data_IF_737511980075
#
_entry.id   IF_737511980075
#
_cell.length_a   1.000
_cell.length_b   1.000
_cell.length_c   1.000
_cell.angle_alpha   90.00
_cell.angle_beta   90.00
_cell.angle_gamma   90.00
#
_symmetry.space_group_name_H-M   'P 1'
#
loop_
_entity.id
_entity.type
_entity.pdbx_description
1 polymer ?
#
# COMPACT_ATOMS: atom_id res chain seq x y z
N UNK A 1 -3.41 22.89 7.25
CA UNK A 1 -3.86 22.49 6.05
C UNK A 1 -5.00 21.69 6.63
N UNK A 2 -6.27 22.69 6.07
CA UNK A 2 -7.12 21.73 6.73
C UNK A 2 -7.71 20.53 5.39
N UNK A 3 -8.04 19.85 5.95
CA UNK A 3 -8.37 17.93 5.41
C UNK A 3 -10.04 18.72 5.33
N UNK A 4 -10.85 18.39 4.34
CA UNK A 4 -12.06 18.07 3.79
C UNK A 4 -12.03 16.83 3.85
N UNK A 5 -13.10 15.68 4.82
CA UNK A 5 -13.41 14.60 4.40
C UNK A 5 -15.02 14.51 3.48
N UNK A 6 -14.77 13.52 2.72
CA UNK A 6 -16.16 13.36 2.12
C UNK A 6 -16.55 12.15 2.59
N UNK A 7 -17.47 12.11 2.63
CA UNK A 7 -18.43 10.23 3.06
C UNK A 7 -18.95 9.92 1.66
N UNK A 8 -18.83 8.91 1.20
CA UNK A 8 -19.42 8.05 0.07
C UNK A 8 -19.74 6.63 0.36
N UNK A 9 -21.29 6.76 -0.11
CA UNK A 9 -21.73 5.77 0.00
C UNK A 9 -21.26 4.41 -1.11
N UNK A 10 -21.93 3.07 -0.99
CA UNK A 10 -21.48 1.64 -1.98
C UNK A 10 -22.02 1.99 -3.26
N UNK A 11 -23.15 2.67 -3.33
CA UNK A 11 -24.10 2.61 -4.79
C UNK A 11 -23.10 3.73 -5.37
N UNK A 12 -22.67 5.14 -4.92
CA UNK A 12 -21.59 5.84 -5.44
C UNK A 12 -20.07 5.32 -5.87
N UNK A 13 -19.72 4.13 -5.49
CA UNK A 13 -18.56 3.58 -5.58
C UNK A 13 -18.23 3.20 -7.05
N UNK A 14 -19.31 3.32 -8.03
CA UNK A 14 -19.42 3.10 -9.56
C UNK A 14 -18.86 3.94 -10.48
N UNK A 15 -18.64 5.38 -9.79
CA UNK A 15 -18.90 6.51 -10.29
C UNK A 15 -17.47 7.09 -9.34
N UNK A 16 -16.39 6.42 -8.64
CA UNK A 16 -15.43 6.40 -8.03
C UNK A 16 -14.20 6.87 -8.43
N UNK A 17 -14.06 7.18 -9.60
CA UNK A 17 -13.17 8.05 -10.27
C UNK A 17 -13.40 9.55 -10.89
N UNK A 18 -14.62 9.18 -10.81
CA UNK A 18 -15.42 11.06 -11.25
C UNK A 18 -15.18 11.77 -9.68
N UNK A 19 -15.75 10.88 -8.94
CA UNK A 19 -15.52 11.76 -7.34
C UNK A 19 -14.32 11.86 -7.23
N UNK A 20 -13.29 11.31 -7.30
CA UNK A 20 -11.55 11.25 -6.57
C UNK A 20 -11.41 12.55 -7.76
N UNK A 21 -11.56 12.73 -8.63
CA UNK A 21 -11.28 14.04 -9.82
C UNK A 21 -12.01 15.12 -9.59
N UNK A 22 -13.33 15.08 -9.01
CA UNK A 22 -14.31 16.33 -8.95
C UNK A 22 -14.19 16.71 -7.50
N UNK A 23 -13.87 15.84 -6.53
CA UNK A 23 -13.19 16.05 -5.10
C UNK A 23 -12.12 16.25 -4.96
N UNK A 24 -10.80 16.37 -5.98
CA UNK A 24 -9.51 16.48 -5.84
C UNK A 24 -8.80 15.85 -5.32
N UNK A 25 -9.53 14.54 -5.09
CA UNK A 25 -8.93 13.66 -3.77
C UNK A 25 -7.63 12.89 -3.45
N UNK A 26 -7.03 13.13 -2.51
CA UNK A 26 -5.78 12.34 -2.45
C UNK A 26 -5.59 11.37 -1.54
N UNK A 27 -6.77 10.80 -1.29
CA UNK A 27 -6.24 9.22 -0.83
C UNK A 27 -8.10 8.97 -0.43
N UNK A 28 -8.42 7.40 -0.65
CA UNK A 28 -9.52 6.89 -0.27
C UNK A 28 -9.39 6.07 0.64
N UNK A 29 -10.21 5.96 1.84
CA UNK A 29 -10.56 4.94 2.49
C UNK A 29 -11.78 4.25 2.82
N UNK A 30 -11.57 3.06 2.99
CA UNK A 30 -12.60 1.76 2.25
C UNK A 30 -12.52 0.90 4.12
N UNK A 31 -13.80 1.56 4.56
CA UNK A 31 -14.05 0.56 5.96
C UNK A 31 -14.78 -0.77 5.11
N UNK A 32 -14.06 -1.78 5.61
CA UNK A 32 -14.56 -3.09 5.75
C UNK A 32 -15.37 -3.72 6.78
N UNK A 33 -16.71 -4.29 5.86
CA UNK A 33 -17.52 -4.83 7.19
C UNK A 33 -17.56 -6.27 6.97
N UNK A 34 -16.88 -6.94 5.92
CA UNK A 34 -16.95 -8.11 5.57
C UNK A 34 -15.66 -8.69 4.16
N UNK A 35 -14.86 -9.56 4.76
CA UNK A 35 -14.00 -10.06 3.99
C UNK A 35 -14.72 -10.56 2.33
N UNK A 36 -16.12 -10.85 2.17
CA UNK A 36 -16.41 -10.59 0.90
C UNK A 36 -16.17 -9.53 0.04
N UNK A 37 -16.47 -8.03 0.37
CA UNK A 37 -16.64 -6.57 0.42
C UNK A 37 -14.87 -6.44 -0.69
N UNK A 38 -13.81 -7.45 -0.23
CA UNK A 38 -12.74 -7.07 -0.66
C UNK A 38 -12.68 -7.05 -2.01
N UNK A 39 -12.78 -8.07 -2.78
CA UNK A 39 -12.77 -8.63 -4.73
C UNK A 39 -13.43 -7.26 -4.98
N UNK A 40 -14.55 -6.89 -4.06
CA UNK A 40 -15.27 -5.80 -5.00
C UNK A 40 -14.67 -4.18 -4.93
N UNK A 41 -14.26 -4.37 -4.28
CA UNK A 41 -13.54 -2.67 -4.00
C UNK A 41 -12.35 -2.66 -4.54
N UNK A 42 -11.55 -4.04 -4.62
CA UNK A 42 -10.29 -4.15 -5.57
C UNK A 42 -10.58 -3.93 -6.77
N UNK A 43 -11.67 -4.16 -7.48
CA UNK A 43 -11.87 -3.86 -8.71
C UNK A 43 -12.59 -2.91 -9.18
N UNK A 44 -12.55 -1.85 -8.14
CA UNK A 44 -13.40 -0.75 -8.40
C UNK A 44 -12.22 -0.01 -8.21
N UNK A 45 -11.46 0.06 -7.38
CA UNK A 45 -9.93 1.07 -7.12
C UNK A 45 -9.12 0.40 -8.21
N UNK A 46 -9.02 0.16 -9.07
CA UNK A 46 -7.95 -0.61 -9.92
C UNK A 46 -7.12 0.30 -10.61
N UNK A 47 -8.02 1.39 -10.97
CA UNK A 47 -7.62 2.24 -12.10
C UNK A 47 -7.49 3.63 -11.56
N UNK A 48 -8.01 3.72 -9.72
CA UNK A 48 -7.48 5.04 -9.34
C UNK A 48 -5.77 5.27 -9.22
N UNK A 49 -5.65 6.94 -9.99
CA UNK A 49 -4.32 7.31 -9.52
C UNK A 49 -4.21 8.16 -8.30
N UNK A 50 -4.53 8.15 -7.16
CA UNK A 50 -4.87 8.23 -5.80
C UNK A 50 -4.45 6.44 -5.17
N UNK A 51 -3.21 6.52 -4.19
CA UNK A 51 -4.00 5.70 -2.92
C UNK A 51 -4.54 5.55 -2.33
N UNK A 52 -5.07 4.03 -1.75
CA UNK A 52 -6.41 3.48 -1.35
C UNK A 52 -5.93 3.11 -0.05
N UNK A 53 -6.72 3.37 1.24
CA UNK A 53 -6.88 2.36 2.35
C UNK A 53 -7.58 1.52 2.64
N UNK A 54 -7.38 0.49 3.01
CA UNK A 54 -8.67 -0.75 3.67
C UNK A 54 -8.56 -1.37 5.15
N UNK A 55 -9.96 -0.85 5.54
CA UNK A 55 -9.39 -0.78 7.39
C UNK A 55 -10.62 -2.00 7.60
N UNK A 56 -10.35 -1.92 8.42
CA UNK A 56 -11.77 -3.08 9.06
C UNK A 56 -11.71 -2.41 10.47
N UNK A 57 -13.46 -2.93 11.08
CA UNK A 57 -13.88 -2.14 11.87
C UNK A 57 -13.40 -2.05 13.19
N UNK A 58 -12.29 -3.06 13.28
CA UNK A 58 -11.32 -3.57 14.50
C UNK A 58 -10.80 -2.58 15.21
N UNK A 59 -10.53 -1.33 14.42
CA UNK A 59 -9.83 -0.18 14.80
C UNK A 59 -9.86 0.31 16.04
N UNK A 60 -9.07 0.37 16.78
CA UNK A 60 -9.43 1.56 18.28
C UNK A 60 -9.63 2.61 17.88
N UNK A 61 -10.67 3.05 18.80
CA UNK A 61 -11.20 4.68 18.71
C UNK A 61 -9.82 5.91 19.02
N UNK A 62 -8.60 5.16 19.45
CA UNK A 62 -7.59 6.01 19.67
C UNK A 62 -6.81 5.67 18.79
N UNK A 63 -6.66 5.32 17.59
CA UNK A 63 -6.26 4.63 16.58
C UNK A 63 -5.06 5.85 16.02
N UNK A 64 -3.93 6.31 16.10
CA UNK A 64 -2.80 6.62 15.46
C UNK A 64 -1.47 5.76 14.16
N UNK A 65 -0.87 6.51 13.73
CA UNK A 65 -0.14 5.51 12.81
C UNK A 65 1.48 6.26 13.31
N UNK A 66 2.20 5.03 13.96
CA UNK A 66 3.52 5.11 14.61
C UNK A 66 4.77 4.46 13.50
N UNK A 67 3.86 3.40 12.91
CA UNK A 67 4.90 2.68 12.05
C UNK A 67 4.16 2.28 10.81
N UNK A 68 5.32 2.18 9.77
CA UNK A 68 4.89 1.78 8.62
C UNK A 68 5.71 0.86 8.43
N UNK A 69 4.83 0.16 7.67
CA UNK A 69 5.21 -1.41 7.18
C UNK A 69 5.62 -1.42 5.64
N UNK A 70 6.77 -0.94 5.24
CA UNK A 70 6.94 -0.94 4.36
C UNK A 70 8.22 -2.53 3.06
N UNK A 71 7.42 -3.16 2.85
CA UNK A 71 8.24 -4.79 1.97
C UNK A 71 8.09 -4.12 0.32
N UNK A 72 9.74 -4.26 0.04
CA UNK A 72 9.69 -3.65 -1.47
C UNK A 72 10.26 -5.16 -2.16
N UNK A 73 9.63 -5.50 -3.36
CA UNK A 73 9.82 -6.44 -4.17
C UNK A 73 10.69 -5.83 -5.52
N UNK A 74 11.12 -6.52 -6.56
CA UNK A 74 12.58 -6.74 -7.34
C UNK A 74 11.21 -5.79 -8.50
N UNK A 75 9.96 -5.51 -8.75
CA UNK A 75 9.56 -4.86 -9.54
C UNK A 75 9.91 -2.83 -9.41
N UNK A 76 9.66 -2.82 -10.48
CA UNK A 76 10.72 -0.97 -10.61
C UNK A 76 9.51 -0.12 -10.32
N UNK A 77 7.92 -0.08 -10.12
CA UNK A 77 7.23 0.27 -9.72
C UNK A 77 7.06 0.50 -8.26
N UNK A 78 7.60 -0.49 -7.48
CA UNK A 78 8.34 -0.26 -6.20
C UNK A 78 8.79 0.69 -5.44
N UNK A 79 9.47 1.82 -6.18
CA UNK A 79 10.02 3.12 -6.15
C UNK A 79 8.85 3.97 -5.83
N UNK A 80 7.63 3.82 -6.00
CA UNK A 80 6.48 4.51 -6.17
C UNK A 80 5.98 4.85 -4.70
N UNK A 81 6.01 3.42 -4.07
CA UNK A 81 6.05 3.31 -2.39
C UNK A 81 6.27 4.45 -1.67
N UNK A 82 8.09 4.99 -2.32
CA UNK A 82 8.53 6.18 -0.91
C UNK A 82 7.55 7.24 -1.30
N UNK A 83 7.49 7.59 -1.98
CA UNK A 83 6.88 9.26 -1.60
C UNK A 83 5.65 9.39 -0.73
N UNK A 84 4.87 7.89 -0.77
CA UNK A 84 3.23 8.11 -0.31
C UNK A 84 4.22 7.98 1.66
N UNK A 85 5.04 6.84 1.55
CA UNK A 85 5.82 6.30 2.78
C UNK A 85 6.26 7.43 3.86
N UNK A 86 6.83 8.84 2.81
CA UNK A 86 7.35 9.52 3.10
C UNK A 86 6.81 10.71 3.57
N UNK A 87 5.21 10.67 3.12
CA UNK A 87 4.54 11.66 3.38
C UNK A 87 3.39 11.51 4.81
N UNK A 88 3.04 10.49 4.84
CA UNK A 88 2.53 9.63 6.11
C UNK A 88 3.56 9.83 7.09
N UNK A 89 5.23 9.57 7.15
CA UNK A 89 6.33 9.51 8.12
C UNK A 89 6.49 11.24 8.48
N UNK A 90 5.99 12.18 7.75
CA UNK A 90 6.35 13.48 8.13
C UNK A 90 5.17 13.86 8.96
N UNK A 91 4.25 13.55 8.13
CA UNK A 91 2.48 13.81 8.93
C UNK A 91 2.94 13.11 10.13
N UNK A 92 2.49 12.05 10.53
CA UNK A 92 2.89 11.54 11.65
C UNK A 92 3.78 10.81 12.65
N UNK A 93 4.82 12.19 12.36
CA UNK A 93 5.84 11.70 12.73
C UNK A 93 7.01 10.01 12.98
N UNK A 94 6.28 9.19 12.16
CA UNK A 94 6.28 8.10 12.22
C UNK A 94 7.90 7.17 11.81
N UNK A 95 7.55 6.03 12.21
CA UNK A 95 9.69 4.91 11.67
C UNK A 95 8.56 4.90 10.68
N UNK A 96 9.57 4.23 9.36
CA UNK A 96 9.06 3.13 8.62
C UNK A 96 10.30 2.22 8.40
N UNK A 97 9.74 0.87 8.70
CA UNK A 97 9.93 -0.66 8.90
C UNK A 97 10.12 -0.94 7.18
N UNK A 98 11.33 -0.99 6.29
CA UNK A 98 11.56 -1.70 4.96
C UNK A 98 12.21 -2.86 5.01
N UNK A 99 10.89 -3.86 4.40
CA UNK A 99 11.17 -5.39 4.20
C UNK A 99 12.13 -5.38 3.20
N UNK A 100 13.09 -6.07 3.04
CA UNK A 100 14.00 -6.50 2.16
C UNK A 100 13.68 -8.20 1.53
N UNK A 101 13.48 -8.60 0.45
CA UNK A 101 13.20 -10.02 0.29
C UNK A 101 14.68 -10.62 0.39
N UNK A 102 14.56 -11.93 0.09
CA UNK A 102 15.38 -12.69 0.27
C UNK A 102 16.15 -13.14 -1.04
N UNK A 103 15.97 -12.38 -2.11
CA UNK A 103 16.31 -12.96 -3.42
C UNK A 103 17.62 -12.93 -3.84
N UNK A 104 18.14 -13.49 -4.86
CA UNK A 104 19.58 -12.85 -5.60
C UNK A 104 19.58 -11.78 -6.54
N UNK A 105 19.98 -11.04 -6.16
CA UNK A 105 20.08 -9.71 -7.49
C UNK A 105 19.97 -8.91 -6.90
N UNK A 106 19.84 -7.88 -7.51
CA UNK A 106 20.17 -6.19 -6.86
C UNK A 106 18.91 -5.42 -7.24
N UNK A 107 18.03 -5.81 -7.82
CA UNK A 107 16.74 -4.76 -8.49
C UNK A 107 16.07 -4.44 -7.10
N UNK A 108 15.73 -5.49 -6.04
CA UNK A 108 14.87 -5.34 -5.44
C UNK A 108 15.31 -4.54 -4.48
N UNK A 109 17.33 -4.41 -4.36
CA UNK A 109 18.66 -3.88 -3.19
C UNK A 109 18.02 -2.18 -4.06
N UNK A 110 18.31 -2.30 -5.59
CA UNK A 110 18.18 -0.83 -5.75
C UNK A 110 16.80 0.09 -5.34
N UNK A 111 16.23 -0.55 -5.20
CA UNK A 111 14.68 -0.53 -5.36
C UNK A 111 14.64 0.39 -3.55
N UNK A 112 15.15 -0.50 -3.26
CA UNK A 112 15.53 0.22 -1.33
C UNK A 112 16.38 1.31 -1.54
N UNK A 113 17.93 1.68 -2.29
CA UNK A 113 18.64 2.46 -1.91
C UNK A 113 18.10 3.52 -2.66
N UNK A 114 17.28 3.63 -3.74
CA UNK A 114 16.62 4.66 -3.65
C UNK A 114 15.22 5.23 -2.77
N UNK A 115 14.62 4.58 -2.29
CA UNK A 115 13.93 4.87 -1.54
C UNK A 115 14.63 5.42 -0.22
N UNK A 116 15.20 4.97 0.02
CA UNK A 116 16.25 5.31 1.93
C UNK A 116 16.60 6.76 0.91
N UNK A 117 17.52 6.69 0.04
CA UNK A 117 18.04 8.20 -0.37
C UNK A 117 16.79 8.89 -0.25
N UNK A 118 15.43 9.11 -0.90
CA UNK A 118 14.11 9.78 -0.69
C UNK A 118 14.34 10.16 1.18
N UNK A 119 14.19 9.19 1.98
CA UNK A 119 14.45 9.25 3.28
C UNK A 119 15.16 10.02 4.24
N UNK A 120 16.60 9.22 3.45
CA UNK A 120 17.64 10.35 4.04
C UNK A 120 17.23 11.67 4.04
N UNK A 121 17.22 12.00 2.42
CA UNK A 121 16.97 13.63 2.02
C UNK A 121 16.11 14.40 2.85
N UNK A 122 14.80 13.88 3.73
CA UNK A 122 14.30 14.33 4.54
C UNK A 122 13.92 14.09 5.84
N UNK A 123 15.37 13.13 5.90
CA UNK A 123 15.78 13.05 7.74
C UNK A 123 14.95 12.17 8.66
N UNK A 124 13.92 11.02 7.83
CA UNK A 124 12.90 10.53 8.28
C UNK A 124 13.28 8.97 8.69
N UNK A 125 12.78 9.43 10.62
CA UNK A 125 13.02 7.74 10.93
C UNK A 125 13.13 6.47 10.19
N UNK A 126 14.02 5.13 9.53
CA UNK A 126 13.60 4.14 9.07
C UNK A 126 14.80 3.36 9.46
N UNK A 127 14.02 2.05 8.98
CA UNK A 127 15.22 0.81 9.43
C UNK A 127 15.23 -0.28 8.37
N UNK A 128 15.95 -0.95 8.18
CA UNK A 128 15.78 -2.30 6.66
C UNK A 128 16.28 -3.27 7.55
N UNK A 129 15.12 -4.61 6.87
CA UNK A 129 15.22 -5.59 7.12
C UNK A 129 15.16 -6.61 6.58
N UNK A 130 15.59 -7.96 6.62
CA UNK A 130 15.98 -8.77 5.53
C UNK A 130 14.69 -9.85 5.91
N UNK A 131 13.92 -10.14 4.89
CA UNK A 131 13.30 -11.28 5.18
C UNK A 131 13.21 -12.49 4.84
N UNK A 132 13.00 -13.26 4.98
CA UNK A 132 12.94 -14.94 4.70
C UNK A 132 12.42 -15.39 3.32
N UNK A 133 12.09 -14.77 2.98
CA UNK A 133 11.01 -14.76 1.09
C UNK A 133 11.52 -14.13 0.51
N UNK A 134 10.84 -14.41 -0.95
CA UNK A 134 11.46 -13.87 -2.09
C UNK A 134 10.12 -12.63 -2.54
N UNK A 135 11.17 -12.40 -3.25
CA UNK A 135 10.23 -10.79 -3.87
C UNK A 135 8.72 -10.99 -4.41
N UNK A 136 8.29 -12.35 -4.69
CA UNK A 136 6.67 -12.43 -4.92
C UNK A 136 5.88 -12.95 -3.31
N UNK A 137 6.82 -13.40 -2.59
CA UNK A 137 6.29 -13.85 -1.53
C UNK A 137 6.34 -12.64 0.23
N UNK A 138 7.40 -11.76 -0.06
CA UNK A 138 7.88 -10.77 0.82
C UNK A 138 6.82 -9.82 1.62
N UNK A 139 5.75 -9.38 0.71
CA UNK A 139 4.91 -8.55 1.36
C UNK A 139 3.19 -9.32 1.92
N UNK A 140 3.59 -10.85 1.45
CA UNK A 140 2.37 -11.79 2.10
C UNK A 140 3.28 -12.35 3.77
N UNK A 141 4.39 -12.34 3.48
CA UNK A 141 5.11 -12.92 4.91
C UNK A 141 5.31 -11.64 5.53
N UNK A 142 5.62 -10.65 5.16
CA UNK A 142 5.47 -9.21 6.43
C UNK A 142 4.05 -9.01 6.50
N UNK A 143 2.83 -9.07 5.84
CA UNK A 143 1.13 -8.70 6.53
C UNK A 143 0.91 -9.56 7.38
N UNK A 144 1.86 -11.11 7.46
CA UNK A 144 1.66 -11.77 8.50
C UNK A 144 2.24 -12.24 9.91
N UNK A 145 3.58 -11.58 9.47
CA UNK A 145 4.55 -10.95 10.69
C UNK A 145 4.01 -9.90 11.35
N UNK A 146 3.26 -8.97 10.92
CA UNK A 146 2.66 -7.51 11.53
C UNK A 146 1.27 -7.61 11.63
N UNK A 147 0.65 -8.80 11.24
CA UNK A 147 -1.00 -8.88 11.28
C UNK A 147 -1.88 -8.39 12.22
N UNK A 148 -1.43 -8.24 13.90
CA UNK A 148 -1.48 -7.30 14.42
C UNK A 148 -0.48 -6.17 15.71
N UNK A 149 0.14 -5.53 14.35
CA UNK A 149 1.53 -4.40 15.06
C UNK A 149 0.49 -3.43 15.54
N UNK A 150 0.31 -2.89 16.63
CA UNK A 150 -0.38 -1.82 17.34
C UNK A 150 -0.36 -0.86 16.14
N UNK A 151 -0.70 0.48 16.12
CA UNK A 151 -0.76 1.71 15.21
C UNK A 151 0.12 1.24 14.25
N UNK A 152 -0.27 0.91 13.30
CA UNK A 152 0.52 0.44 12.30
C UNK A 152 -0.02 0.63 10.68
N UNK A 153 0.79 1.06 9.92
CA UNK A 153 -0.19 0.64 8.25
C UNK A 153 0.74 -0.06 7.83
N UNK A 154 0.34 -0.98 7.00
CA UNK A 154 1.05 -1.81 5.64
C UNK A 154 1.28 -1.30 4.23
N UNK A 155 2.03 -0.96 3.92
CA UNK A 155 1.98 -0.56 2.22
C UNK A 155 2.07 -1.40 1.31
N UNK A 156 1.41 -1.67 0.54
CA UNK A 156 1.81 -2.50 -0.81
C UNK A 156 1.56 -2.00 -2.20
N UNK A 157 2.27 -2.20 -3.47
CA UNK A 157 1.81 -2.44 -4.41
C UNK A 157 0.67 -3.11 -4.93
N UNK A 158 -1.00 -2.46 -5.55
CA UNK A 158 -1.37 -3.30 -6.28
C UNK A 158 -0.98 -4.09 -7.27
N UNK A 159 -1.64 -5.93 -7.84
CA UNK A 159 -1.27 -5.97 -9.06
C UNK A 159 -1.68 -5.15 -10.02
N UNK A 160 -1.02 -4.80 -11.31
CA UNK A 160 -1.67 -4.43 -12.58
C UNK A 160 -2.39 -5.04 -13.61
N UNK A 161 -2.11 -6.45 -13.74
CA UNK A 161 -3.09 -6.99 -14.36
C UNK A 161 -3.18 -8.69 -13.62
N UNK A 162 -4.29 -9.28 -13.90
CA UNK A 162 -5.06 -9.86 -12.88
C UNK A 162 -4.97 -10.93 -13.75
N UNK A 163 -3.47 -12.25 -13.28
CA UNK A 163 -2.92 -13.54 -14.26
C UNK A 163 -4.19 -14.99 -13.91
N UNK A 164 -3.98 -15.68 -14.94
CA UNK A 164 -4.63 -16.85 -14.41
C UNK A 164 -5.08 -17.10 -13.14
N UNK A 165 -3.90 -17.08 -12.45
CA UNK A 165 -3.78 -17.49 -10.91
C UNK A 165 -4.74 -16.35 -10.14
N UNK A 166 -4.69 -15.71 -10.40
CA UNK A 166 -5.44 -14.29 -9.74
C UNK A 166 -6.51 -14.31 -9.81
N UNK A 167 -7.47 -15.12 -11.02
CA UNK A 167 -9.06 -14.91 -11.48
C UNK A 167 -9.33 -16.66 -11.02
N UNK A 168 -8.46 -17.31 -10.80
CA UNK A 168 -8.43 -18.61 -9.62
C UNK A 168 -8.70 -18.79 -8.59
N UNK A 169 -7.69 -18.08 -7.54
CA UNK A 169 -7.29 -17.60 -6.10
C UNK A 169 -7.47 -16.77 -5.70
N UNK A 170 -7.59 -15.67 -6.35
CA UNK A 170 -7.68 -14.36 -6.11
C UNK A 170 -6.49 -13.85 -6.17
N UNK A 171 -6.38 -12.45 -6.39
CA UNK A 171 -4.91 -11.54 -5.89
C UNK A 171 -4.33 -11.47 -5.29
N UNK A 172 -3.32 -11.69 -5.29
CA UNK A 172 -2.39 -11.48 -3.53
C UNK A 172 -2.80 -9.88 -2.56
N UNK A 173 -3.15 -8.99 -2.99
CA UNK A 173 -3.81 -8.06 -2.24
C UNK A 173 -4.97 -8.59 -1.83
N UNK A 174 -5.58 -9.47 -1.66
CA UNK A 174 -6.93 -10.19 -1.01
C UNK A 174 -6.34 -10.50 -0.03
N UNK A 175 -5.72 -11.25 -0.60
CA UNK A 175 -5.09 -12.50 0.73
C UNK A 175 -4.27 -11.69 1.93
N UNK A 176 -3.44 -10.96 1.79
CA UNK A 176 -2.89 -9.66 2.56
C UNK A 176 -3.96 -9.04 3.23
N UNK A 177 -5.22 -7.92 2.77
CA UNK A 177 -6.21 -7.56 3.24
C UNK A 177 -6.96 -8.32 4.20
N UNK A 178 -7.21 -9.38 3.90
CA UNK A 178 -7.43 -10.88 4.62
C UNK A 178 -6.65 -10.93 5.76
N UNK A 179 -6.23 -11.35 5.49
CA UNK A 179 -5.26 -11.57 6.56
C UNK A 179 -4.79 -10.63 7.63
N UNK A 180 -4.76 -9.83 7.36
CA UNK A 180 -3.97 -8.51 8.69
C UNK A 180 -5.23 -7.66 8.72
N UNK A 181 -4.87 -6.93 10.04
CA UNK A 181 -6.04 -6.65 11.24
C UNK A 181 -5.19 -4.97 11.17
N UNK A 182 -4.58 -4.59 10.25
CA UNK A 182 -4.17 -3.57 10.70
C UNK A 182 -4.34 -2.35 8.86
N UNK A 183 -4.61 -1.34 9.23
CA UNK A 183 -4.54 -0.48 7.72
C UNK A 183 -3.55 -1.27 6.57
N UNK A 184 -4.22 -1.59 5.23
CA UNK A 184 -3.30 -1.72 4.14
C UNK A 184 -3.57 -0.62 3.32
N UNK A 185 -2.70 -0.20 3.08
CA UNK A 185 -2.69 1.02 1.94
C UNK A 185 -2.33 -0.18 0.51
N UNK A 186 -2.76 0.66 -0.43
CA UNK A 186 -2.34 0.30 -1.73
C UNK A 186 -2.44 1.36 -2.77
N UNK A 187 -1.27 1.20 -3.37
CA UNK A 187 -0.68 2.31 -4.74
C UNK A 187 -0.91 1.11 -5.50
N UNK A 188 -1.77 1.96 -7.08
CA UNK A 188 -1.49 1.34 -8.43
C UNK A 188 -0.45 1.61 -8.74
N UNK A 189 0.27 0.65 -9.70
CA UNK A 189 1.72 1.13 -10.69
C UNK A 189 0.89 1.79 -11.46
N UNK A 190 1.92 3.01 -11.98
CA UNK A 190 1.60 4.18 -12.39
C UNK A 190 2.46 3.59 -14.10
N UNK A 191 2.12 2.58 -14.87
CA UNK A 191 2.75 2.13 -16.05
C UNK A 191 2.93 3.70 -17.36
N UNK A 192 2.16 4.25 -16.94
CA UNK A 192 2.32 5.66 -18.05
C UNK A 192 3.74 6.39 -17.20
N UNK A 193 4.17 6.16 -16.25
CA UNK A 193 5.62 7.29 -15.74
C UNK A 193 6.53 6.51 -16.40
N UNK A 194 6.96 5.11 -16.49
CA UNK A 194 7.90 4.25 -17.13
C UNK A 194 7.87 4.11 -18.72
N UNK A 195 7.21 4.39 -19.51
CA UNK A 195 7.14 4.55 -20.66
C UNK A 195 7.48 5.61 -21.63
N UNK A 196 7.67 6.35 -21.18
CA UNK A 196 8.11 7.76 -21.23
C UNK A 196 10.24 7.73 -21.86
N UNK A 197 10.47 6.65 -21.41
CA UNK A 197 11.74 6.62 -21.31
C UNK A 197 12.51 5.64 -22.24
N UNK A 198 12.16 5.29 -23.00
CA UNK A 198 12.87 4.55 -24.20
C UNK A 198 13.30 5.27 -25.75
#
# INVERSE_FOLDING_TARGET
>A
MDFCVHKITISDINHINNIVETEDAALLIIGLTSDKEIQFYLNKCRELRIPYIFTKDTLPTDFYINNIILPITNLEEEREKGPFASSFARHFNCHIAIYQPNDYGSKAISNIETIKTLFDSFKLNHSTSKGKKDSNSIELETSTIHKNTPNSILIISASRDYGLDDILFGPKERKIIKNTNIPTMLINPRGDLYTLCD
#
